data_IF_660471688547
#
_entry.id   IF_660471688547
#
_cell.length_a   1.000
_cell.length_b   1.000
_cell.length_c   1.000
_cell.angle_alpha   90.00
_cell.angle_beta   90.00
_cell.angle_gamma   90.00
#
_symmetry.space_group_name_H-M   'P 1'
#
loop_
_entity.id
_entity.type
_entity.pdbx_description
1 polymer ?
#
# COMPACT_ATOMS: atom_id res chain seq x y z
N UNK A 1 27.28 14.17 -2.73
CA UNK A 1 26.09 14.56 -3.02
C UNK A 1 26.00 15.02 -4.46
N UNK A 2 26.10 14.55 -5.87
CA UNK A 2 25.99 15.22 -7.35
C UNK A 2 25.09 16.43 -7.14
N UNK A 3 25.95 17.19 -7.15
CA UNK A 3 25.10 18.92 -7.22
C UNK A 3 23.66 18.68 -8.28
N UNK A 4 23.97 17.91 -9.15
CA UNK A 4 22.99 17.76 -10.54
C UNK A 4 21.96 16.99 -9.62
N UNK A 5 21.98 16.18 -8.89
CA UNK A 5 20.71 15.27 -8.31
C UNK A 5 19.59 16.62 -7.33
N UNK A 6 20.63 17.55 -6.80
CA UNK A 6 19.49 18.31 -6.48
C UNK A 6 18.52 19.36 -7.34
N UNK A 7 18.78 19.21 -8.50
CA UNK A 7 17.99 19.89 -9.85
C UNK A 7 16.80 19.11 -10.27
N UNK A 8 16.72 17.59 -9.75
CA UNK A 8 16.24 16.83 -9.94
C UNK A 8 14.45 17.06 -8.72
N UNK A 9 13.19 17.36 -9.96
CA UNK A 9 12.08 17.53 -8.88
C UNK A 9 12.05 17.24 -7.62
N UNK A 10 12.08 15.52 -8.37
CA UNK A 10 11.80 14.51 -6.89
C UNK A 10 12.36 14.97 -5.73
N UNK A 11 13.63 15.14 -6.07
CA UNK A 11 14.65 15.26 -4.66
C UNK A 11 14.12 16.47 -4.21
N UNK A 12 14.14 17.60 -5.12
CA UNK A 12 13.68 18.88 -4.22
C UNK A 12 12.39 18.81 -3.63
N UNK A 13 11.16 17.90 -4.33
CA UNK A 13 10.14 18.12 -3.43
C UNK A 13 10.30 16.97 -1.95
N UNK A 14 11.42 16.33 -2.03
CA UNK A 14 11.44 15.55 -1.15
C UNK A 14 11.88 16.22 0.07
N UNK A 15 13.11 16.71 -0.17
CA UNK A 15 13.58 17.58 0.57
C UNK A 15 12.40 18.88 1.14
N UNK A 16 11.80 19.51 0.17
CA UNK A 16 10.95 20.59 0.83
C UNK A 16 9.58 19.69 1.61
N UNK A 17 9.13 18.55 1.45
CA UNK A 17 8.59 17.85 2.38
C UNK A 17 9.36 17.00 4.03
N UNK A 18 10.76 16.87 3.53
CA UNK A 18 11.23 16.53 4.51
C UNK A 18 11.15 17.97 5.57
N UNK A 19 11.66 18.93 5.54
CA UNK A 19 11.77 20.09 6.27
C UNK A 19 9.97 20.77 6.18
N UNK A 20 9.18 20.59 5.60
CA UNK A 20 8.08 21.10 6.34
C UNK A 20 7.66 20.30 7.36
N UNK A 21 6.57 21.86 8.14
CA UNK A 21 6.29 21.31 9.64
C UNK A 21 5.18 20.10 9.05
N UNK A 22 4.55 20.05 10.36
CA UNK A 22 3.56 18.55 10.04
C UNK A 22 2.02 19.28 10.14
N UNK A 23 0.96 18.62 9.01
CA UNK A 23 -0.15 19.58 8.96
C UNK A 23 -1.06 19.53 10.27
N UNK A 24 -2.10 20.15 10.55
CA UNK A 24 -2.76 20.34 11.63
C UNK A 24 -3.99 18.86 11.67
N UNK A 25 -3.65 18.56 10.49
CA UNK A 25 -4.41 17.06 11.38
C UNK A 25 -3.44 16.50 12.05
N UNK A 26 -1.80 16.60 11.99
CA UNK A 26 -1.23 15.31 13.19
C UNK A 26 -0.74 16.55 14.32
N UNK A 27 -1.14 15.75 15.42
CA UNK A 27 -0.98 16.19 17.09
C UNK A 27 -0.46 15.50 17.95
N UNK A 28 0.29 15.87 18.66
CA UNK A 28 1.24 15.40 19.76
C UNK A 28 0.29 13.88 20.00
N UNK A 29 1.35 12.71 20.24
CA UNK A 29 0.59 11.58 21.13
C UNK A 29 0.82 11.78 22.42
N UNK A 30 0.02 11.95 23.21
CA UNK A 30 -0.17 11.38 24.75
C UNK A 30 -0.33 10.03 25.49
N UNK A 31 -0.68 9.06 24.79
CA UNK A 31 -0.82 7.75 24.86
C UNK A 31 0.27 6.92 24.13
N UNK A 32 0.40 5.94 24.50
CA UNK A 32 1.43 5.03 24.06
C UNK A 32 1.21 4.55 22.57
N UNK A 33 1.81 4.71 21.48
CA UNK A 33 1.53 4.05 20.22
C UNK A 33 0.38 2.88 20.26
N UNK A 34 -0.55 2.64 19.76
CA UNK A 34 -1.52 1.74 20.33
C UNK A 34 -1.76 0.43 19.00
N UNK A 35 -0.92 -0.54 19.52
CA UNK A 35 -0.43 -1.64 18.17
C UNK A 35 -1.53 -2.62 18.16
N UNK A 36 -1.31 -2.78 16.99
CA UNK A 36 -2.43 -4.04 16.11
C UNK A 36 -1.33 -5.23 16.14
N UNK A 37 -1.52 -6.13 16.71
CA UNK A 37 -0.92 -7.26 16.52
C UNK A 37 -1.08 -8.24 15.61
N UNK A 38 -2.34 -8.67 15.33
CA UNK A 38 -3.47 -9.36 14.61
C UNK A 38 -3.98 -9.05 13.18
N UNK A 39 -4.47 -9.93 12.64
CA UNK A 39 -4.95 -10.00 10.98
C UNK A 39 -6.36 -9.36 11.96
N UNK A 40 -6.88 -10.43 12.57
CA UNK A 40 -8.58 -9.75 13.13
C UNK A 40 -8.68 -8.44 14.07
N UNK A 41 -7.86 -8.01 14.70
CA UNK A 41 -8.01 -6.87 15.20
C UNK A 41 -7.47 -5.53 14.07
N UNK A 42 -7.04 -5.93 13.29
CA UNK A 42 -6.72 -5.17 11.92
C UNK A 42 -7.90 -4.97 11.30
N UNK A 43 -8.56 -6.49 10.55
CA UNK A 43 -10.41 -5.93 10.25
C UNK A 43 -11.04 -5.34 11.09
N UNK A 44 -10.92 -5.29 12.59
CA UNK A 44 -11.92 -4.93 13.05
C UNK A 44 -11.88 -3.26 13.21
N UNK A 45 -10.22 -2.92 13.75
CA UNK A 45 -10.00 -1.43 13.78
C UNK A 45 -10.36 -0.79 12.04
N UNK A 46 -10.39 -1.17 11.13
CA UNK A 46 -10.38 -0.62 9.90
C UNK A 46 -11.91 -0.80 9.16
N UNK A 47 -12.58 -1.30 10.37
CA UNK A 47 -14.50 -1.24 10.45
C UNK A 47 -14.47 -2.47 8.53
N UNK A 48 -13.78 -3.43 8.52
CA UNK A 48 -13.54 -3.73 7.14
C UNK A 48 -15.30 -4.65 6.39
N UNK A 49 -15.47 -5.19 7.88
CA UNK A 49 -17.12 -6.07 7.81
C UNK A 49 -18.08 -4.93 7.28
N UNK A 50 -17.98 -4.03 7.41
CA UNK A 50 -19.18 -3.01 7.14
C UNK A 50 -19.20 -2.40 5.49
N UNK A 51 -18.12 -3.09 4.56
CA UNK A 51 -18.26 -3.24 3.32
C UNK A 51 -18.76 -4.46 2.56
N UNK A 52 -18.93 -4.45 1.46
CA UNK A 52 -19.38 -5.87 0.54
C UNK A 52 -17.55 -6.28 -0.16
N UNK A 53 -16.71 -5.10 -0.75
CA UNK A 53 -15.72 -5.44 -1.20
C UNK A 53 -14.47 -4.71 -0.77
N UNK A 54 -13.39 -5.16 -1.15
CA UNK A 54 -11.72 -4.62 -1.12
C UNK A 54 -11.46 -3.87 -2.72
N UNK A 55 -11.42 -3.03 -2.66
CA UNK A 55 -11.27 -2.24 -3.78
C UNK A 55 -9.58 -2.13 -4.01
N UNK A 56 -8.49 -2.72 -4.43
CA UNK A 56 -7.53 -2.10 -4.41
C UNK A 56 -7.11 -1.24 -5.98
N UNK A 57 -6.69 0.13 -5.69
CA UNK A 57 -6.32 0.88 -6.62
C UNK A 57 -4.76 1.20 -6.69
N UNK A 58 -3.83 0.96 -7.34
CA UNK A 58 -2.74 1.52 -7.52
C UNK A 58 -2.92 2.75 -9.12
N UNK A 59 -1.20 3.10 -9.59
CA UNK A 59 -1.35 3.90 -10.10
C UNK A 59 -1.38 3.87 -12.08
N UNK A 60 -1.03 2.52 -12.46
CA UNK A 60 -1.04 1.49 -13.64
C UNK A 60 -2.33 2.20 -14.55
N UNK A 61 -2.14 1.78 -15.68
CA UNK A 61 -3.10 2.74 -16.97
C UNK A 61 -4.71 2.29 -16.15
N UNK A 62 -4.67 0.91 -16.00
CA UNK A 62 -6.48 0.34 -15.94
C UNK A 62 -7.07 1.10 -15.14
N UNK A 63 -6.03 1.84 -13.76
CA UNK A 63 -6.92 2.57 -12.64
C UNK A 63 -8.26 3.39 -13.84
N UNK A 64 -7.79 4.01 -14.91
CA UNK A 64 -9.12 5.03 -15.03
C UNK A 64 -10.24 4.56 -15.42
N UNK A 65 -10.32 2.89 -15.49
CA UNK A 65 -11.53 2.15 -16.01
C UNK A 65 -12.34 2.13 -14.09
N UNK A 66 -11.94 2.21 -13.29
CA UNK A 66 -12.20 2.35 -11.95
C UNK A 66 -13.66 2.56 -12.11
N UNK A 67 -14.12 1.54 -11.26
CA UNK A 67 -16.13 2.02 -11.43
C UNK A 67 -15.95 2.36 -9.56
N UNK A 68 -17.06 3.36 -9.42
CA UNK A 68 -17.16 4.17 -8.16
C UNK A 68 -18.25 3.31 -7.30
N UNK A 69 -18.02 2.69 -6.07
CA UNK A 69 -19.00 2.11 -5.88
C UNK A 69 -19.19 2.24 -4.16
N UNK A 70 -20.61 2.65 -3.33
CA UNK A 70 -20.73 3.18 -2.30
C UNK A 70 -20.42 2.26 -1.38
N UNK A 71 -20.72 0.67 -1.47
CA UNK A 71 -20.32 0.03 -0.41
C UNK A 71 -18.96 -0.85 -0.42
N UNK A 72 -18.10 -0.21 -1.22
CA UNK A 72 -16.83 -0.68 -1.08
C UNK A 72 -15.75 0.38 -0.19
N UNK A 73 -14.88 -0.29 0.16
CA UNK A 73 -13.64 0.04 0.77
C UNK A 73 -12.46 0.51 -0.28
N UNK A 74 -11.94 1.79 -0.20
CA UNK A 74 -10.70 1.43 -1.52
C UNK A 74 -9.46 1.43 -0.57
N UNK A 75 -8.34 0.88 -1.08
CA UNK A 75 -6.81 0.54 -0.74
C UNK A 75 -5.93 1.43 -2.13
N UNK A 76 -6.01 1.79 -1.34
CA UNK A 76 -4.81 2.90 -2.64
C UNK A 76 -3.31 3.25 -2.06
N UNK A 77 -2.04 3.18 -2.96
CA UNK A 77 -1.31 3.68 -2.30
C UNK A 77 -0.43 4.88 -3.44
N UNK A 78 0.34 5.68 -3.02
CA UNK A 78 1.13 6.40 -3.70
C UNK A 78 0.38 7.63 -4.39
N UNK A 79 -0.13 7.80 -5.45
CA UNK A 79 -0.87 8.98 -6.30
C UNK A 79 -1.84 8.71 -6.84
N UNK A 80 -1.72 7.07 -6.44
CA UNK A 80 -3.44 6.53 -6.76
C UNK A 80 -4.72 6.93 -5.92
N UNK A 81 -4.12 7.71 -4.55
CA UNK A 81 -5.40 7.99 -3.84
C UNK A 81 -6.26 9.18 -4.19
N UNK A 82 -5.43 10.02 -5.33
CA UNK A 82 -6.36 11.09 -5.63
C UNK A 82 -7.39 10.67 -6.30
N UNK A 83 -7.40 9.11 -7.09
CA UNK A 83 -8.63 8.72 -7.28
C UNK A 83 -9.83 8.06 -6.75
N UNK A 84 -9.69 8.15 -5.37
CA UNK A 84 -10.47 7.21 -3.98
C UNK A 84 -10.52 7.96 -2.98
N UNK A 85 -9.99 9.41 -3.10
CA UNK A 85 -9.76 10.38 -1.47
C UNK A 85 -11.62 10.22 -0.92
N UNK A 86 -12.48 10.33 -2.30
CA UNK A 86 -14.12 11.05 -1.98
C UNK A 86 -14.35 10.10 -1.62
N UNK A 87 -13.90 8.91 -1.45
CA UNK A 87 -14.69 7.12 -1.36
C UNK A 87 -13.99 6.93 0.17
N UNK A 88 -14.69 6.04 0.99
CA UNK A 88 -14.44 4.88 2.23
C UNK A 88 -12.69 4.41 1.47
N UNK A 89 -11.23 4.86 2.07
CA UNK A 89 -9.90 4.45 1.77
C UNK A 89 -9.30 4.19 2.54
N UNK A 90 -8.38 3.55 2.92
CA UNK A 90 -7.22 2.75 3.72
C UNK A 90 -5.88 3.27 2.46
N UNK A 91 -5.23 3.75 2.86
CA UNK A 91 -3.48 4.44 2.44
C UNK A 91 -2.54 3.91 2.72
N UNK A 92 -2.20 2.64 1.98
CA UNK A 92 -0.96 1.85 1.55
C UNK A 92 0.27 2.58 1.28
N UNK A 93 1.37 2.96 2.63
CA UNK A 93 2.62 3.42 2.19
C UNK A 93 3.90 2.54 2.55
N UNK A 94 4.52 2.15 1.36
CA UNK A 94 5.36 1.23 1.88
C UNK A 94 7.26 1.86 0.82
N UNK A 95 6.50 3.27 0.35
CA UNK A 95 7.87 4.04 -0.38
C UNK A 95 8.76 4.94 0.44
N UNK A 96 9.53 5.25 0.87
CA UNK A 96 10.62 6.22 1.68
C UNK A 96 9.65 7.43 0.71
N UNK A 97 9.87 8.21 -0.54
CA UNK A 97 9.41 9.69 -0.86
C UNK A 97 8.06 9.71 -0.23
N UNK A 98 7.11 8.42 -0.77
CA UNK A 98 5.78 8.66 -0.40
C UNK A 98 5.37 8.51 1.14
N UNK A 99 6.16 7.89 2.09
CA UNK A 99 6.25 7.89 3.29
C UNK A 99 6.47 9.58 4.43
N UNK A 100 7.24 10.32 3.24
CA UNK A 100 7.63 11.42 3.46
C UNK A 100 6.73 12.19 3.40
N UNK A 101 6.25 12.16 2.00
CA UNK A 101 5.04 13.30 1.74
C UNK A 101 4.01 12.54 2.23
N UNK A 102 3.18 11.51 2.99
CA UNK A 102 2.68 11.20 4.02
C UNK A 102 2.48 11.97 5.34
N UNK A 103 3.84 11.90 5.78
CA UNK A 103 4.07 12.58 7.13
C UNK A 103 3.83 13.76 7.37
N UNK A 104 4.39 14.51 6.23
CA UNK A 104 4.65 16.00 6.26
C UNK A 104 3.68 16.72 5.72
N UNK A 105 2.98 16.08 4.38
CA UNK A 105 2.07 16.87 3.95
C UNK A 105 1.09 16.39 3.72
N UNK A 106 0.37 15.24 4.25
CA UNK A 106 -0.74 14.49 3.94
C UNK A 106 -1.84 14.80 5.33
N UNK A 107 -3.27 15.76 4.36
CA UNK A 107 -4.38 16.38 5.34
C UNK A 107 -5.07 14.94 5.17
N UNK A 108 -6.00 14.89 6.35
CA UNK A 108 -6.68 13.94 6.72
C UNK A 108 -7.91 14.56 6.02
N UNK A 109 -8.93 13.98 5.31
CA UNK A 109 -10.07 13.89 5.23
C UNK A 109 -11.17 12.85 5.82
N UNK A 110 -12.76 13.33 5.67
CA UNK A 110 -13.21 12.58 6.57
C UNK A 110 -13.78 11.33 5.76
N UNK A 111 -12.83 10.61 4.95
CA UNK A 111 -13.17 9.52 4.02
C UNK A 111 -11.92 8.42 4.62
N UNK A 112 -10.66 9.04 5.09
CA UNK A 112 -9.98 8.03 5.11
C UNK A 112 -10.41 7.41 6.74
N UNK A 113 -10.20 5.87 6.90
CA UNK A 113 -10.46 5.10 7.55
C UNK A 113 -9.17 4.30 8.07
N UNK A 114 -8.03 4.18 7.44
CA UNK A 114 -6.63 4.03 7.74
C UNK A 114 -5.33 4.58 7.07
N UNK A 115 -4.17 4.26 7.78
CA UNK A 115 -2.85 4.49 7.04
C UNK A 115 -2.23 3.19 7.40
N UNK A 116 -1.75 2.35 6.15
CA UNK A 116 -1.34 1.17 6.73
C UNK A 116 0.32 1.03 6.26
N UNK A 117 1.46 0.89 6.77
CA UNK A 117 2.80 0.97 6.50
C UNK A 117 3.21 -0.35 6.50
N UNK A 118 3.66 -0.86 5.62
CA UNK A 118 4.09 -2.52 5.69
C UNK A 118 5.45 -2.40 4.86
N UNK A 119 6.43 -3.23 5.89
CA UNK A 119 7.66 -3.03 5.21
C UNK A 119 8.74 -4.27 5.90
N UNK A 120 9.59 -4.90 5.10
CA UNK A 120 10.78 -5.79 5.42
C UNK A 120 11.99 -4.38 5.71
N UNK A 121 12.10 -4.86 7.04
CA UNK A 121 13.30 -3.71 7.21
C UNK A 121 14.60 -4.70 7.51
N UNK A 122 15.59 -3.84 6.60
CA UNK A 122 16.98 -4.23 6.40
C UNK A 122 17.57 -3.23 7.53
N UNK A 123 19.20 -3.92 7.56
CA UNK A 123 19.75 -2.83 8.00
C UNK A 123 20.15 -1.05 7.41
N UNK A 124 20.47 -1.04 5.72
CA UNK A 124 19.98 -0.43 5.20
C UNK A 124 18.93 0.67 5.17
N UNK A 125 17.41 -0.01 5.01
CA UNK A 125 16.36 0.39 5.63
C UNK A 125 16.45 1.10 7.11
N UNK A 126 16.78 0.48 8.17
CA UNK A 126 16.82 0.60 9.55
C UNK A 126 17.74 2.10 9.96
N UNK A 127 18.79 2.15 9.10
CA UNK A 127 19.41 3.31 8.98
C UNK A 127 19.05 4.58 8.28
N UNK A 128 17.92 3.97 7.39
CA UNK A 128 17.61 4.97 6.45
C UNK A 128 16.54 6.85 7.07
N UNK A 129 16.73 7.90 6.95
CA UNK A 129 16.25 8.34 7.34
C UNK A 129 14.55 8.60 7.63
N UNK A 130 13.99 8.28 6.75
CA UNK A 130 12.80 7.81 6.21
C UNK A 130 12.17 7.06 7.25
N UNK A 131 12.78 6.22 7.58
CA UNK A 131 12.04 4.68 8.50
C UNK A 131 12.63 5.78 10.16
N UNK A 132 13.76 6.00 10.72
CA UNK A 132 14.08 7.34 11.34
C UNK A 132 12.80 8.18 11.78
N UNK A 133 12.60 8.58 10.78
CA UNK A 133 11.10 9.89 11.12
C UNK A 133 10.33 9.18 11.15
N UNK A 134 9.44 8.22 10.48
CA UNK A 134 8.48 7.03 10.77
C UNK A 134 8.48 6.89 12.24
N UNK A 135 9.45 5.74 13.06
CA UNK A 135 9.77 5.46 14.05
C UNK A 135 9.10 6.46 15.59
N UNK A 136 9.61 8.15 15.02
CA UNK A 136 9.73 9.10 15.49
C UNK A 136 8.67 9.57 15.67
N UNK A 137 7.68 9.39 14.29
CA UNK A 137 6.62 10.35 14.47
C UNK A 137 5.52 9.34 14.78
N UNK A 138 5.41 7.69 15.51
CA UNK A 138 4.78 6.67 15.86
C UNK A 138 4.58 6.85 17.05
N UNK A 139 5.82 7.48 17.61
CA UNK A 139 6.21 7.40 19.18
C UNK A 139 5.67 8.47 19.42
N UNK A 140 6.02 9.86 18.64
CA UNK A 140 5.24 11.14 19.01
C UNK A 140 4.24 11.91 18.94
N UNK A 141 3.84 11.52 17.55
CA UNK A 141 2.73 12.26 17.08
C UNK A 141 1.61 11.34 16.10
N UNK A 142 0.24 11.51 16.43
CA UNK A 142 -0.84 10.65 15.60
C UNK A 142 -1.85 11.64 14.83
N UNK A 143 -2.77 11.01 14.27
CA UNK A 143 -3.76 11.09 13.29
C UNK A 143 -4.88 10.67 14.08
N UNK A 144 -6.08 11.25 13.58
CA UNK A 144 -7.22 10.54 14.59
C UNK A 144 -7.90 9.27 14.25
N UNK A 145 -7.58 9.03 12.61
CA UNK A 145 -7.60 7.51 11.65
C UNK A 145 -6.56 6.82 12.19
N UNK A 146 -6.44 5.18 12.76
CA UNK A 146 -5.26 4.40 12.54
C UNK A 146 -4.32 4.29 11.83
N UNK A 147 -3.25 4.48 12.56
CA UNK A 147 -1.58 4.58 11.65
C UNK A 147 -1.34 2.86 12.16
N UNK A 148 -0.87 2.71 10.92
CA UNK A 148 -0.63 0.39 11.41
C UNK A 148 0.95 0.45 10.91
N UNK A 149 1.56 0.14 11.89
CA UNK A 149 3.18 -0.43 11.26
C UNK A 149 2.98 -1.66 11.61
N UNK A 150 3.54 -2.45 10.17
CA UNK A 150 3.56 -4.02 10.41
C UNK A 150 5.21 -3.93 9.58
N UNK A 151 5.75 -4.48 9.95
CA UNK A 151 7.39 -5.31 10.06
C UNK A 151 8.00 -6.25 10.89
N UNK A 152 9.03 -6.74 10.33
CA UNK A 152 9.92 -7.71 10.64
C UNK A 152 10.83 -6.97 11.91
N UNK A 153 10.83 -5.59 12.74
CA UNK A 153 11.43 -5.30 13.26
C UNK A 153 10.95 -5.45 14.83
N UNK A 154 11.58 -5.73 15.82
CA UNK A 154 11.55 -5.58 16.91
C UNK A 154 11.18 -4.21 18.12
N UNK A 155 11.45 -3.00 16.90
CA UNK A 155 10.68 -1.85 18.15
C UNK A 155 9.61 -1.47 18.40
N UNK A 156 8.81 -2.89 18.06
CA UNK A 156 6.95 -3.34 18.18
C UNK A 156 7.00 -4.46 18.29
N UNK A 157 7.05 -5.21 18.91
CA UNK A 157 6.08 -6.42 19.28
C UNK A 157 4.88 -6.81 18.50
N UNK A 158 3.90 -5.80 18.65
CA UNK A 158 2.49 -6.14 17.90
C UNK A 158 2.83 -5.89 16.41
N UNK A 159 3.59 -4.55 15.99
CA UNK A 159 3.87 -5.11 13.99
C UNK A 159 4.94 -6.13 14.05
N UNK A 160 5.94 -6.98 14.41
CA UNK A 160 6.28 -8.03 14.65
C UNK A 160 5.46 -9.18 14.44
N UNK A 161 4.36 -9.17 15.38
CA UNK A 161 3.66 -10.44 15.31
C UNK A 161 2.38 -10.48 14.28
N UNK A 162 1.79 -9.22 13.44
CA UNK A 162 0.99 -8.90 12.76
C UNK A 162 2.09 -9.22 11.70
N UNK A 163 2.91 -8.54 11.02
CA UNK A 163 3.97 -9.11 9.53
C UNK A 163 4.10 -10.42 10.19
N UNK A 164 4.33 -11.35 11.21
CA UNK A 164 4.77 -12.49 11.10
C UNK A 164 3.57 -13.57 10.72
N UNK A 165 1.87 -12.86 11.43
CA UNK A 165 1.03 -13.66 10.92
C UNK A 165 1.05 -13.73 9.35
N UNK A 166 0.54 -12.36 8.71
CA UNK A 166 0.46 -12.19 7.64
C UNK A 166 1.32 -12.89 6.56
N UNK A 167 2.67 -13.04 6.72
CA UNK A 167 3.82 -14.05 5.74
C UNK A 167 3.59 -15.21 6.15
N UNK A 168 3.53 -15.93 7.63
CA UNK A 168 2.72 -17.23 7.65
C UNK A 168 1.48 -17.75 7.15
N UNK A 169 0.56 -16.40 7.43
CA UNK A 169 -0.62 -17.15 6.42
C UNK A 169 -0.04 -17.68 5.04
N UNK A 170 0.20 -16.11 3.63
CA UNK A 170 0.57 -16.27 2.70
C UNK A 170 1.84 -17.88 2.05
N UNK A 171 2.57 -18.13 3.22
CA UNK A 171 3.37 -19.06 3.20
C UNK A 171 2.85 -20.61 3.15
N UNK A 172 1.57 -20.80 4.62
CA UNK A 172 0.87 -21.84 4.90
C UNK A 172 0.10 -22.17 3.79
N UNK A 173 -0.85 -21.18 4.03
CA UNK A 173 -1.95 -21.43 2.39
C UNK A 173 -1.96 -21.26 1.42
N UNK A 174 -0.84 -20.31 0.60
CA UNK A 174 -0.47 -20.20 -0.27
C UNK A 174 0.85 -21.15 -1.27
N UNK A 175 1.53 -21.67 0.00
CA UNK A 175 2.60 -21.95 -0.63
C UNK A 175 3.57 -20.40 -1.07
N UNK A 176 3.47 -19.11 -0.70
CA UNK A 176 4.07 -18.12 -1.54
C UNK A 176 4.48 -17.20 -0.37
N UNK A 177 6.18 -17.57 -0.23
CA UNK A 177 7.39 -16.46 0.37
C UNK A 177 6.65 -14.85 -0.21
N UNK A 178 6.62 -13.86 0.78
CA UNK A 178 6.43 -12.99 -0.05
C UNK A 178 7.82 -12.45 -0.14
N UNK A 179 7.54 -11.14 -1.15
CA UNK A 179 9.01 -10.07 -1.56
C UNK A 179 7.94 -8.84 -1.91
N UNK A 180 8.47 -7.52 -1.63
CA UNK A 180 7.71 -6.79 -1.56
C UNK A 180 8.42 -5.93 -3.20
N UNK A 181 7.80 -6.38 -4.17
CA UNK A 181 8.37 -6.22 -5.64
C UNK A 181 8.21 -4.22 -5.98
N UNK A 182 6.88 -3.61 -5.64
CA UNK A 182 6.20 -2.70 -5.67
C UNK A 182 5.32 -2.19 -4.89
N UNK A 183 4.73 -0.91 -4.15
CA UNK A 183 3.71 -0.13 -3.83
C UNK A 183 2.63 -1.14 -4.17
N UNK A 184 2.16 -0.70 -5.49
CA UNK A 184 0.88 -1.47 -5.95
C UNK A 184 0.97 -3.29 -5.52
N UNK A 185 2.17 -3.98 -5.95
CA UNK A 185 1.93 -5.15 -5.88
C UNK A 185 1.54 -5.22 -3.89
N UNK A 186 2.58 -4.53 -3.53
CA UNK A 186 2.25 -5.03 -1.58
C UNK A 186 0.62 -4.49 -0.98
N UNK A 187 0.18 -3.49 -2.15
CA UNK A 187 -1.46 -3.01 -1.51
C UNK A 187 -2.10 -4.58 -1.92
N UNK A 188 -2.03 -4.70 -3.03
CA UNK A 188 -2.49 -6.06 -3.80
C UNK A 188 -2.50 -6.96 -2.61
N UNK A 189 -1.47 -7.34 -2.37
CA UNK A 189 -1.35 -8.93 -1.52
C UNK A 189 -1.88 -8.63 0.12
N UNK A 190 -1.26 -7.29 0.30
CA UNK A 190 -2.32 -6.77 2.09
C UNK A 190 -4.08 -6.96 1.27
N UNK A 191 -4.28 -6.35 0.48
CA UNK A 191 -5.99 -6.43 0.25
C UNK A 191 -6.53 -7.94 -0.14
N UNK A 192 -5.44 -8.88 -0.53
CA UNK A 192 -6.10 -9.96 -1.27
C UNK A 192 -6.25 -10.83 0.39
N UNK A 193 -5.02 -10.51 1.37
CA UNK A 193 -4.98 -11.35 3.20
C UNK A 193 -6.34 -10.62 3.65
N UNK A 194 -6.79 -9.42 3.51
CA UNK A 194 -7.60 -8.99 4.26
C UNK A 194 -9.03 -9.59 3.80
N UNK A 195 -9.06 -9.47 2.46
CA UNK A 195 -10.07 -9.92 1.68
C UNK A 195 -10.61 -11.16 1.90
N UNK A 196 -9.81 -12.37 2.26
CA UNK A 196 -9.51 -13.64 2.64
C UNK A 196 -9.87 -13.56 3.84
N UNK A 197 -9.27 -12.81 5.10
CA UNK A 197 -10.01 -13.51 6.34
C UNK A 197 -11.03 -12.10 6.63
N UNK A 198 -11.81 -11.45 5.90
CA UNK A 198 -13.02 -10.77 6.37
C UNK A 198 -14.06 -11.57 5.45
N UNK A 199 -13.51 -12.46 4.17
CA UNK A 199 -15.11 -13.11 3.60
C UNK A 199 -15.25 -11.77 2.02
N UNK A 200 -14.35 -10.98 2.39
CA UNK A 200 -15.12 -9.96 1.35
C UNK A 200 -14.42 -10.47 -0.57
N UNK A 201 -15.21 -9.62 -1.52
CA UNK A 201 -14.70 -9.61 -2.85
C UNK A 201 -13.36 -8.51 -2.67
N UNK A 202 -12.64 -9.32 -3.69
CA UNK A 202 -11.60 -8.31 -3.91
C UNK A 202 -11.30 -7.81 -5.84
N UNK A 203 -11.33 -6.45 -5.46
CA UNK A 203 -11.11 -5.94 -7.20
C UNK A 203 -9.92 -5.33 -7.22
N UNK A 204 -8.82 -5.42 -8.25
CA UNK A 204 -7.81 -4.62 -8.23
C UNK A 204 -7.41 -3.86 -9.59
N UNK A 205 -7.60 -2.87 -9.78
CA UNK A 205 -6.96 -1.88 -10.61
C UNK A 205 -6.23 -1.23 -10.68
N UNK A 206 -4.87 -0.65 -11.51
CA UNK A 206 -3.84 0.05 -11.89
C UNK A 206 -2.27 -0.82 -11.75
N UNK A 207 -2.80 -2.27 -11.08
CA UNK A 207 -1.32 -2.93 -11.35
C UNK A 207 -0.86 -3.00 -12.36
N UNK A 208 0.36 -2.18 -12.67
CA UNK A 208 1.11 -2.59 -13.95
C UNK A 208 2.51 -2.89 -13.92
N UNK A 209 3.95 -4.03 -14.65
CA UNK A 209 4.74 -4.48 -13.94
C UNK A 209 5.31 -3.91 -15.63
N UNK A 210 4.95 -3.19 -16.52
CA UNK A 210 5.28 -2.30 -17.48
C UNK A 210 5.05 -3.37 -18.74
N UNK A 211 4.22 -4.12 -18.77
CA UNK A 211 3.17 -4.90 -20.10
C UNK A 211 2.87 -4.06 -21.09
N UNK A 212 1.99 -2.12 -20.53
CA UNK A 212 1.29 -1.65 -21.79
C UNK A 212 2.32 -0.16 -21.51
N UNK A 213 3.48 -0.20 -21.35
CA UNK A 213 3.90 0.89 -21.48
C UNK A 213 3.69 2.05 -20.45
N UNK A 214 4.76 2.96 -20.30
CA UNK A 214 4.70 3.88 -19.38
C UNK A 214 3.27 4.82 -18.80
N UNK A 215 2.27 4.59 -18.91
CA UNK A 215 0.92 5.43 -18.49
C UNK A 215 0.68 5.60 -17.29
N UNK A 216 1.17 6.44 -17.04
CA UNK A 216 0.97 7.27 -15.23
C UNK A 216 -0.30 7.93 -15.60
N UNK A 217 -1.17 7.78 -14.81
CA UNK A 217 -2.13 8.68 -14.58
C UNK A 217 -1.36 10.44 -14.29
N UNK A 218 -1.66 11.54 -14.85
CA UNK A 218 -1.52 12.67 -15.96
C UNK A 218 -0.41 12.60 -16.97
N UNK A 219 -0.68 12.54 -17.86
CA UNK A 219 0.93 12.88 -18.89
C UNK A 219 1.12 14.46 -19.48
N UNK A 220 1.24 15.32 -18.12
CA UNK A 220 2.09 16.31 -18.53
C UNK A 220 2.96 16.42 -17.29
N UNK A 221 2.86 15.77 -16.02
CA UNK A 221 4.08 16.25 -15.01
C UNK A 221 4.44 14.63 -14.60
N UNK A 222 4.45 13.44 -14.89
CA UNK A 222 5.19 12.73 -14.10
C UNK A 222 6.91 12.36 -14.39
N UNK A 223 7.28 12.78 -13.43
CA UNK A 223 8.96 11.79 -12.69
C UNK A 223 8.38 10.55 -12.23
N UNK A 224 8.34 9.80 -13.34
CA UNK A 224 8.51 8.31 -13.79
C UNK A 224 8.83 7.71 -12.56
N UNK A 225 8.64 6.53 -11.61
CA UNK A 225 9.10 5.66 -10.85
C UNK A 225 8.92 4.37 -11.75
N UNK A 226 10.30 4.35 -11.80
CA UNK A 226 10.59 3.29 -12.87
C UNK A 226 9.32 2.14 -12.47
N UNK A 227 9.02 1.89 -13.78
CA UNK A 227 8.14 0.51 -13.55
C UNK A 227 9.11 -0.36 -13.93
N UNK A 228 8.76 -1.60 -12.64
CA UNK A 228 9.49 -2.32 -12.70
C UNK A 228 9.59 -3.81 -14.25
N UNK A 229 10.75 -3.61 -14.72
CA UNK A 229 11.34 -4.32 -15.90
C UNK A 229 12.21 -5.70 -15.54
N UNK A 230 11.94 -5.99 -14.50
CA UNK A 230 13.37 -7.18 -14.12
C UNK A 230 12.02 -8.54 -13.74
N UNK A 231 12.36 -9.33 -14.60
CA UNK A 231 12.30 -10.27 -14.84
C UNK A 231 11.11 -11.67 -14.11
N UNK A 232 12.44 -11.55 -12.67
CA UNK A 232 12.46 -11.84 -11.24
C UNK A 232 11.24 -11.50 -10.73
N UNK A 233 10.72 -10.25 -11.01
CA UNK A 233 9.69 -9.25 -10.43
C UNK A 233 8.48 -9.36 -11.40
N UNK A 234 8.16 -10.00 -12.50
CA UNK A 234 7.66 -9.90 -13.25
C UNK A 234 7.20 -11.53 -12.66
N UNK A 235 8.24 -12.67 -12.57
CA UNK A 235 7.83 -14.16 -12.18
C UNK A 235 7.36 -14.20 -10.64
N UNK A 236 7.56 -13.25 -9.58
CA UNK A 236 7.47 -12.79 -8.25
C UNK A 236 5.80 -12.40 -8.47
N UNK A 237 5.07 -11.96 -8.88
CA UNK A 237 3.78 -11.22 -8.91
C UNK A 237 3.17 -12.40 -9.90
N UNK A 238 3.42 -12.92 -11.23
CA UNK A 238 2.99 -13.88 -11.82
C UNK A 238 2.45 -15.61 -10.49
N UNK A 239 3.63 -15.26 -9.77
CA UNK A 239 3.37 -16.62 -9.03
C UNK A 239 2.53 -16.31 -8.03
N UNK A 240 2.29 -15.29 -7.64
CA UNK A 240 1.25 -14.63 -6.66
C UNK A 240 0.26 -14.80 -7.26
N UNK A 241 -0.10 -14.01 -8.01
CA UNK A 241 -1.66 -14.54 -9.06
C UNK A 241 -2.00 -15.92 -9.25
N UNK A 242 -1.16 -16.85 -10.22
CA UNK A 242 -1.80 -18.27 -10.25
C UNK A 242 -2.04 -18.98 -9.17
N UNK A 243 -1.32 -18.70 -7.87
CA UNK A 243 -1.54 -19.03 -6.32
C UNK A 243 -3.59 -18.54 -5.91
N UNK A 244 -3.40 -17.49 -6.32
CA UNK A 244 -4.46 -16.50 -5.70
C UNK A 244 -5.82 -17.05 -6.64
N UNK A 245 -5.63 -16.91 -7.86
CA UNK A 245 -6.77 -17.56 -8.79
C UNK A 245 -7.42 -19.01 -8.41
N UNK A 246 -6.40 -19.95 -7.97
CA UNK A 246 -6.58 -20.86 -8.02
C UNK A 246 -6.91 -21.40 -6.28
N UNK A 247 -7.10 -20.56 -5.69
CA UNK A 247 -8.10 -20.63 -4.10
C UNK A 247 -9.37 -20.03 -4.45
N UNK A 248 -10.35 -20.86 -4.05
CA UNK A 248 -11.86 -20.70 -3.71
C UNK A 248 -12.97 -20.05 -2.86
N UNK A 249 -11.67 -19.40 -1.65
CA UNK A 249 -11.94 -18.72 -0.50
C UNK A 249 -12.75 -16.99 -0.86
N UNK A 250 -11.99 -16.91 -2.08
CA UNK A 250 -11.94 -15.03 -2.34
C UNK A 250 -12.27 -14.72 -3.65
N UNK A 251 -13.35 -14.14 -3.98
CA UNK A 251 -13.77 -14.07 -5.40
C UNK A 251 -12.86 -12.65 -5.63
N UNK A 252 -12.29 -13.03 -6.92
CA UNK A 252 -10.88 -11.96 -7.37
C UNK A 252 -11.28 -11.39 -8.68
N UNK A 253 -11.53 -10.21 -8.70
CA UNK A 253 -11.98 -9.49 -10.11
C UNK A 253 -10.37 -9.06 -10.04
N UNK A 254 -9.50 -8.75 -11.85
CA UNK A 254 -8.29 -7.98 -11.76
C UNK A 254 -8.79 -7.35 -13.39
N UNK A 255 -8.54 -6.18 -12.94
CA UNK A 255 -9.26 -5.27 -14.22
C UNK A 255 -7.75 -4.62 -14.51
N UNK A 256 -6.72 -5.08 -13.69
CA UNK A 256 -5.66 -4.70 -14.04
C UNK A 256 -5.00 -5.31 -15.90
N UNK A 257 -4.04 -4.89 -16.25
CA UNK A 257 -3.41 -4.82 -17.37
C UNK A 257 -2.46 -5.86 -17.52
N UNK A 258 -2.04 -6.11 -15.96
CA UNK A 258 -0.92 -7.77 -15.64
C UNK A 258 -1.63 -8.80 -15.21
N UNK A 259 -1.67 -10.11 -16.00
CA UNK A 259 -2.15 -11.42 -14.99
C UNK A 259 -3.57 -11.24 -15.11
N UNK A 260 -4.80 -10.44 -16.00
CA UNK A 260 -6.20 -10.91 -15.79
C UNK A 260 -6.33 -12.34 -15.93
N UNK A 261 -7.32 -12.75 -15.12
CA UNK A 261 -7.73 -14.58 -15.08
C UNK A 261 -8.44 -14.31 -16.38
N UNK A 262 -7.84 -15.30 -16.82
CA UNK A 262 -8.10 -16.14 -17.90
C UNK A 262 -9.64 -16.46 -18.13
N UNK A 263 -10.92 -15.56 -18.24
CA UNK A 263 -12.15 -16.29 -17.64
C UNK A 263 -12.81 -17.41 -19.22
N UNK A 264 -11.47 -17.96 -19.73
CA UNK A 264 -12.16 -18.45 -21.23
C UNK A 264 -12.36 -17.95 -22.32
N UNK A 265 -12.07 -17.08 -22.24
CA UNK A 265 -12.92 -15.74 -23.41
C UNK A 265 -11.96 -14.26 -23.62
N UNK A 266 -11.04 -14.33 -24.40
CA UNK A 266 -10.78 -13.10 -24.94
C UNK A 266 -10.36 -13.89 -26.25
N UNK A 267 -10.99 -13.63 -27.64
CA UNK A 267 -10.47 -13.71 -29.05
C UNK A 267 -10.43 -12.45 -29.14
#
# INVERSE_FOLDING_TARGET
>A
MKLNSILNKRNYSYLYHYLKPYPRSVTDRKDRYKTISSISNLIEQLSLRNYKKIIVVASGPSSKKLKKEADAIYFSTNNAIHLVKDFPFIYMVNDSYYLVKYLKGFDVNSNLKGSLFWYYITNPIKASRSYQLLTYYLSNKKRPQPEVLMCNDTIDVASSNLHKEITTFLKKELKFDFYGVNSGFVTVVLGFVLAYHSGLELNIYGLDMGENGEGYYNKKHVSVGTSIKGDFSKTTVSDFFNLVYNQTKVNIHNYSYFKTKNDGTRI
#
